data_IF_902564039655
#
_entry.id   IF_902564039655
#
_cell.length_a   1.000
_cell.length_b   1.000
_cell.length_c   1.000
_cell.angle_alpha   90.00
_cell.angle_beta   90.00
_cell.angle_gamma   90.00
#
_symmetry.space_group_name_H-M   'P 1'
#
loop_
_entity.id
_entity.type
_entity.pdbx_description
1 polymer ?
#
# COMPACT_ATOMS: atom_id res chain seq x y z
N UNK A 1 22.39 -10.36 8.89
CA UNK A 1 21.92 -9.71 9.55
C UNK A 1 22.87 -8.75 10.77
N UNK A 2 22.90 -7.70 11.06
CA UNK A 2 23.57 -7.36 12.12
C UNK A 2 22.30 -8.14 13.55
N UNK A 3 23.05 -8.73 14.65
CA UNK A 3 22.71 -8.62 16.10
C UNK A 3 21.28 -8.44 16.71
N UNK A 4 21.63 -6.77 16.00
CA UNK A 4 20.72 -5.76 16.99
C UNK A 4 19.19 -5.98 15.82
N UNK A 5 19.67 -5.84 14.71
CA UNK A 5 18.12 -6.35 13.41
C UNK A 5 17.48 -7.71 13.71
N UNK A 6 18.07 -8.71 14.35
CA UNK A 6 17.70 -9.99 14.87
C UNK A 6 16.90 -9.56 16.13
N UNK A 7 17.66 -8.76 17.46
CA UNK A 7 16.89 -8.66 18.10
C UNK A 7 15.17 -7.65 18.20
N UNK A 8 15.65 -6.51 17.21
CA UNK A 8 14.01 -5.59 16.86
C UNK A 8 13.01 -7.00 16.04
N UNK A 9 12.97 -7.76 15.19
CA UNK A 9 12.77 -8.88 14.42
C UNK A 9 11.84 -9.79 15.21
N UNK A 10 12.76 -9.94 16.72
CA UNK A 10 12.36 -10.93 17.52
C UNK A 10 11.12 -10.31 18.43
N UNK A 11 11.54 -8.94 19.13
CA UNK A 11 10.24 -8.51 19.67
C UNK A 11 9.22 -7.92 19.08
N UNK A 12 9.74 -7.13 17.93
CA UNK A 12 8.38 -7.08 17.07
C UNK A 12 7.33 -8.25 16.69
N UNK A 13 7.70 -9.60 16.93
CA UNK A 13 6.90 -10.90 16.69
C UNK A 13 6.27 -11.05 18.02
N UNK A 14 7.14 -10.41 18.83
CA UNK A 14 6.25 -10.81 20.21
C UNK A 14 4.70 -10.53 20.45
N UNK A 15 4.93 -9.13 19.91
CA UNK A 15 3.78 -8.29 19.93
C UNK A 15 2.54 -8.52 19.48
N UNK A 16 1.08 -7.94 20.03
CA UNK A 16 -0.24 -8.74 19.31
C UNK A 16 -0.50 -7.91 18.13
N UNK A 17 -0.88 -8.31 17.29
CA UNK A 17 -1.52 -7.98 15.77
C UNK A 17 -1.54 -6.58 15.36
N UNK A 18 -2.37 -6.07 16.43
CA UNK A 18 -2.45 -4.48 16.25
C UNK A 18 -1.07 -3.49 16.04
N UNK A 19 -0.67 -3.94 17.04
CA UNK A 19 0.63 -2.92 17.64
C UNK A 19 1.84 -3.37 16.83
N UNK A 20 1.85 -5.04 16.32
CA UNK A 20 2.98 -5.00 14.96
C UNK A 20 2.21 -4.51 13.63
N UNK A 21 1.34 -3.91 13.45
CA UNK A 21 0.82 -3.46 12.46
C UNK A 21 1.29 -1.69 12.46
N UNK A 22 1.02 -0.83 13.70
CA UNK A 22 2.08 0.21 13.80
C UNK A 22 3.22 0.28 13.93
N UNK A 23 4.23 -0.97 14.83
CA UNK A 23 5.28 -0.58 14.17
C UNK A 23 5.74 -1.00 12.70
N UNK A 24 5.32 -1.53 11.97
CA UNK A 24 5.31 -2.08 10.63
C UNK A 24 4.89 -1.01 9.48
N UNK A 25 4.22 -0.17 9.94
CA UNK A 25 4.01 1.01 8.88
C UNK A 25 4.63 1.95 9.32
N UNK A 26 4.78 2.32 10.65
CA UNK A 26 5.97 3.83 11.33
C UNK A 26 7.41 2.80 10.22
N UNK A 27 7.90 1.34 10.58
CA UNK A 27 9.09 1.89 10.03
C UNK A 27 9.11 1.78 8.46
N UNK A 28 8.12 1.17 7.83
CA UNK A 28 8.18 1.37 6.59
C UNK A 28 7.53 2.94 5.73
N UNK A 29 7.11 3.90 6.69
CA UNK A 29 6.92 4.96 6.43
C UNK A 29 8.47 6.09 6.73
N UNK A 30 9.29 5.23 7.63
CA UNK A 30 10.60 5.94 7.67
C UNK A 30 11.53 5.34 6.26
N UNK A 31 11.52 4.37 5.56
CA UNK A 31 11.91 4.00 4.52
C UNK A 31 11.35 4.87 3.26
N UNK A 32 9.46 5.11 3.33
CA UNK A 32 9.62 6.29 2.18
C UNK A 32 9.80 7.75 2.39
N UNK A 33 9.63 8.00 3.63
CA UNK A 33 10.33 9.58 3.81
C UNK A 33 10.87 10.29 3.13
N UNK A 34 12.41 9.12 2.40
CA UNK A 34 13.06 9.99 1.49
C UNK A 34 13.06 9.76 0.69
N UNK A 35 12.03 9.11 0.62
CA UNK A 35 12.17 8.42 -1.32
C UNK A 35 10.47 9.18 -2.28
N UNK A 36 9.56 9.86 -1.44
CA UNK A 36 9.09 10.39 -1.89
C UNK A 36 9.14 12.35 -2.50
N UNK A 37 9.63 11.75 -3.38
CA UNK A 37 9.74 13.60 -3.87
C UNK A 37 8.06 13.99 -3.59
N UNK A 38 7.76 14.75 -2.77
CA UNK A 38 6.55 15.33 -1.98
C UNK A 38 5.89 15.82 -3.63
N UNK A 39 6.14 16.05 -4.57
CA UNK A 39 5.88 16.24 -5.85
C UNK A 39 5.20 15.18 -6.78
N UNK A 40 5.68 13.92 -6.56
CA UNK A 40 5.05 12.83 -6.84
C UNK A 40 3.81 11.96 -6.35
N UNK A 41 3.71 12.26 -5.00
CA UNK A 41 2.98 12.46 -4.12
C UNK A 41 1.87 13.09 -4.20
N UNK A 42 2.15 14.20 -4.34
CA UNK A 42 1.15 15.50 -4.73
C UNK A 42 0.66 15.36 -6.28
N UNK A 43 0.98 14.41 -7.30
CA UNK A 43 1.02 14.14 -8.57
C UNK A 43 -0.62 12.89 -8.58
N UNK A 44 0.07 12.11 -7.45
CA UNK A 44 -0.79 10.93 -7.09
C UNK A 44 -1.91 11.73 -6.45
N UNK A 45 -2.18 12.05 -5.79
CA UNK A 45 -3.20 12.68 -4.25
C UNK A 45 -4.26 13.79 -5.83
N UNK A 46 -3.38 14.54 -6.43
CA UNK A 46 -4.62 15.33 -7.88
C UNK A 46 -5.33 14.54 -8.59
N UNK A 47 -4.65 12.94 -9.03
CA UNK A 47 -4.61 12.16 -10.10
C UNK A 47 -5.93 11.49 -9.32
N UNK A 48 -5.50 11.27 -7.91
CA UNK A 48 -6.94 10.19 -6.71
C UNK A 48 -8.33 11.44 -7.11
N UNK A 49 -7.65 12.76 -6.45
CA UNK A 49 -9.40 13.60 -6.70
C UNK A 49 -9.91 14.08 -7.44
N UNK A 50 -8.84 14.11 -8.96
CA UNK A 50 -9.22 14.35 -10.05
C UNK A 50 -10.49 13.08 -10.34
N UNK A 51 -10.09 11.60 -10.74
CA UNK A 51 -10.94 10.25 -10.68
C UNK A 51 -12.00 10.41 -10.16
N UNK A 52 -11.79 10.69 -8.52
CA UNK A 52 -12.92 10.73 -7.65
C UNK A 52 -14.41 11.47 -8.03
N UNK A 53 -13.50 12.53 -8.54
CA UNK A 53 -14.58 13.74 -8.89
C UNK A 53 -15.67 12.92 -10.30
N UNK A 54 -15.17 12.48 -11.35
CA UNK A 54 -15.28 12.06 -12.77
C UNK A 54 -16.74 10.95 -11.89
N UNK A 55 -16.06 9.84 -10.96
CA UNK A 55 -16.91 8.53 -10.60
C UNK A 55 -18.26 9.22 -10.38
N UNK A 56 -17.74 10.28 -9.62
CA UNK A 56 -18.96 11.02 -8.78
C UNK A 56 -20.12 11.58 -9.64
N UNK A 57 -19.67 12.57 -10.62
CA UNK A 57 -20.35 12.92 -11.68
C UNK A 57 -20.61 11.86 -12.86
N UNK A 58 -20.38 10.24 -12.80
CA UNK A 58 -20.61 9.82 -13.73
C UNK A 58 -20.03 9.81 -14.89
N UNK A 59 -19.00 10.48 -15.33
CA UNK A 59 -18.40 10.50 -16.21
C UNK A 59 -17.18 9.99 -16.70
N UNK A 60 -17.41 8.50 -16.07
CA UNK A 60 -16.29 7.46 -16.24
C UNK A 60 -17.26 6.20 -15.73
N UNK A 61 -17.05 4.80 -16.65
CA UNK A 61 -17.56 3.66 -16.40
C UNK A 61 -16.95 3.43 -15.15
N UNK A 62 -16.94 2.81 -13.71
CA UNK A 62 -16.41 2.21 -12.98
C UNK A 62 -16.38 0.59 -13.53
N UNK A 63 -15.06 -0.33 -12.89
CA UNK A 63 -15.23 -1.81 -13.29
C UNK A 63 -15.48 -2.05 -11.40
N UNK A 64 -16.41 -3.39 -11.47
CA UNK A 64 -16.72 -3.96 -10.10
C UNK A 64 -15.03 -4.34 -10.05
N UNK A 65 -14.98 -3.80 -8.41
CA UNK A 65 -13.35 -4.33 -7.61
C UNK A 65 -13.86 -5.70 -7.66
N UNK A 66 -14.38 -6.48 -7.47
CA UNK A 66 -14.59 -7.94 -6.69
C UNK A 66 -13.88 -8.79 -8.00
N UNK A 67 -14.83 -8.76 -9.09
CA UNK A 67 -14.39 -8.64 -10.47
C UNK A 67 -12.97 -8.13 -11.28
N UNK A 68 -12.46 -7.75 -10.98
CA UNK A 68 -11.07 -6.72 -11.02
C UNK A 68 -10.30 -7.71 -10.32
N UNK A 69 -10.10 -7.55 -9.32
CA UNK A 69 -9.57 -8.68 -8.56
C UNK A 69 -9.14 -10.31 -8.78
N UNK A 70 -10.47 -10.72 -8.97
CA UNK A 70 -10.42 -12.24 -8.91
C UNK A 70 -9.60 -12.12 -10.17
N UNK A 71 -9.91 -11.22 -11.64
CA UNK A 71 -9.00 -11.48 -12.75
C UNK A 71 -7.53 -11.31 -12.21
N UNK A 72 -7.20 -10.16 -11.88
CA UNK A 72 -5.70 -10.29 -11.48
C UNK A 72 -5.01 -11.14 -10.80
N UNK A 73 -5.64 -11.71 -9.61
CA UNK A 73 -4.94 -13.07 -9.17
C UNK A 73 -5.60 -14.42 -10.32
N UNK A 74 -5.77 -14.22 -10.62
CA UNK A 74 -6.13 -15.47 -11.93
C UNK A 74 -5.21 -15.54 -12.58
N UNK A 75 -4.78 -14.02 -13.21
CA UNK A 75 -3.52 -13.57 -13.88
C UNK A 75 -2.11 -14.32 -13.50
N UNK A 76 -1.59 -13.76 -12.38
CA UNK A 76 -0.58 -14.20 -11.63
C UNK A 76 -0.45 -15.81 -11.18
N UNK A 77 -1.30 -16.59 -11.38
CA UNK A 77 -1.44 -17.48 -11.07
C UNK A 77 -0.91 -18.67 -12.34
N UNK A 78 -1.60 -18.26 -13.40
CA UNK A 78 -1.33 -18.50 -14.81
C UNK A 78 -0.01 -18.61 -15.34
N UNK A 79 0.30 -17.22 -14.54
CA UNK A 79 2.06 -17.17 -15.30
C UNK A 79 3.32 -18.04 -13.81
N UNK A 80 2.75 -18.41 -13.06
CA UNK A 80 3.90 -19.27 -12.66
C UNK A 80 3.75 -20.80 -13.05
#
# INVERSE_FOLDING_TARGET
>A
MTDHAAELIREGLALDPDQRAIVANTLLDSIHAGQASSEVADAWHAEAAERLCEIRAGAVEAVDADEHYARLRASITRSS
#
